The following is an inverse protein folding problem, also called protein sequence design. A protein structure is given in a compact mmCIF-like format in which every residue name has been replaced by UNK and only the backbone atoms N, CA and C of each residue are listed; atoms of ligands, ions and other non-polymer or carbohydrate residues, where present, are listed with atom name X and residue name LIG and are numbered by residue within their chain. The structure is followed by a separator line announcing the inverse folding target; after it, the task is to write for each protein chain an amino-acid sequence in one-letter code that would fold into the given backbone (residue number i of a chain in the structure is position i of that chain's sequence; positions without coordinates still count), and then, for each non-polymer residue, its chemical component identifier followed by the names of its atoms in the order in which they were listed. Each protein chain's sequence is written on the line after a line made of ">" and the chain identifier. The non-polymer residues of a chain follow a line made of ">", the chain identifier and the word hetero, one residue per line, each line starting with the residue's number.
data_IF_568297445317
#
_entry.id   IF_568297445317
#
_cell.length_a   1.000
_cell.length_b   1.000
_cell.length_c   1.000
_cell.angle_alpha   90.00
_cell.angle_beta   90.00
_cell.angle_gamma   90.00
#
_symmetry.space_group_name_H-M   'P 1'
#
loop_
_entity.id
_entity.type
_entity.pdbx_description
1 polymer ?
#
# COMPACT_ATOMS: atom_id res chain seq x y z
N UNK A 1 4.63 -11.05 14.78
CA UNK A 1 5.34 -12.23 15.01
C UNK A 1 5.16 -13.63 14.06
N UNK A 2 5.31 -13.52 13.05
CA UNK A 2 4.79 -14.37 12.13
C UNK A 2 6.39 -14.97 11.59
N UNK A 3 7.55 -14.86 11.92
CA UNK A 3 9.21 -14.90 11.79
C UNK A 3 9.59 -14.35 10.33
N UNK A 4 8.75 -13.60 9.79
CA UNK A 4 8.99 -13.04 8.32
C UNK A 4 10.21 -12.75 8.78
N UNK A 5 11.45 -12.69 8.10
CA UNK A 5 13.14 -11.94 8.39
C UNK A 5 13.12 -10.40 7.45
N UNK A 6 12.24 -10.50 6.51
CA UNK A 6 12.80 -9.25 5.99
C UNK A 6 11.28 -9.11 4.77
N UNK A 7 11.03 -7.71 5.47
CA UNK A 7 9.61 -6.76 4.78
C UNK A 7 10.03 -5.32 4.46
N UNK A 8 9.32 -5.26 3.39
CA UNK A 8 9.06 -3.64 3.28
C UNK A 8 7.80 -3.34 3.39
N UNK A 9 8.14 -1.80 4.09
CA UNK A 9 6.55 -1.13 4.50
C UNK A 9 6.51 0.22 3.39
N UNK A 10 5.51 0.41 2.76
CA UNK A 10 5.96 1.12 1.53
C UNK A 10 4.69 2.29 1.82
N UNK A 11 4.88 3.77 1.69
CA UNK A 11 3.88 4.63 2.61
C UNK A 11 3.98 5.57 1.64
N UNK A 12 2.78 6.14 1.15
CA UNK A 12 2.57 7.75 0.59
C UNK A 12 1.66 8.34 1.28
N UNK A 13 0.95 9.43 0.66
CA UNK A 13 0.23 10.19 1.64
C UNK A 13 -1.47 10.69 0.34
N UNK A 14 -2.42 10.27 0.48
CA UNK A 14 -3.55 10.80 -0.55
C UNK A 14 -3.41 12.63 -0.97
N UNK A 15 -3.14 13.32 -0.06
CA UNK A 15 -2.45 14.74 -0.15
C UNK A 15 -1.63 14.79 -0.93
N UNK A 16 -0.48 13.89 -1.30
CA UNK A 16 0.78 13.83 -2.23
C UNK A 16 -0.11 13.81 -3.74
N UNK A 17 -0.62 12.67 -3.68
CA UNK A 17 -1.54 12.38 -5.00
C UNK A 17 -2.43 13.52 -5.62
N UNK A 18 -2.92 14.39 -4.71
CA UNK A 18 -3.83 15.13 -5.10
C UNK A 18 -2.91 16.19 -5.36
N UNK A 19 -2.06 16.90 -4.79
CA UNK A 19 -0.90 17.67 -5.16
C UNK A 19 0.17 17.54 -6.73
N UNK A 20 -0.09 15.99 -6.73
CA UNK A 20 0.46 15.58 -7.84
C UNK A 20 -1.07 16.16 -9.15
N UNK A 21 -1.52 15.63 -8.80
CA UNK A 21 -3.21 15.91 -9.69
C UNK A 21 -3.37 17.85 -10.10
N UNK A 22 -3.00 18.04 -8.95
CA UNK A 22 -2.88 19.66 -8.50
C UNK A 22 -2.03 20.25 -9.90
N UNK A 23 -1.11 20.07 -9.83
CA UNK A 23 0.37 20.70 -10.62
C UNK A 23 0.43 19.99 -11.88
N UNK A 24 -0.41 19.07 -12.25
CA UNK A 24 -0.53 18.91 -13.53
C UNK A 24 -1.05 19.83 -14.09
N UNK A 25 -2.51 20.71 -13.68
CA UNK A 25 -3.19 21.39 -13.96
C UNK A 25 -4.67 20.65 -14.05
N UNK A 26 -4.90 19.53 -13.96
CA UNK A 26 -5.85 18.27 -14.15
C UNK A 26 -6.51 17.13 -12.98
N UNK A 27 -6.69 17.99 -11.97
CA UNK A 27 -7.20 17.91 -10.76
C UNK A 27 -8.73 16.90 -11.13
N UNK A 28 -9.32 16.81 -11.90
CA UNK A 28 -10.73 16.21 -12.08
C UNK A 28 -10.05 14.98 -12.52
N UNK A 29 -8.81 14.28 -13.03
CA UNK A 29 -8.37 13.08 -13.56
C UNK A 29 -7.72 12.75 -12.38
N UNK A 30 -7.70 13.34 -11.50
CA UNK A 30 -6.96 12.43 -10.13
C UNK A 30 -6.93 10.95 -10.16
N UNK A 31 -8.55 10.34 -10.15
CA UNK A 31 -8.78 8.88 -9.98
C UNK A 31 -7.85 8.36 -11.36
N UNK A 32 -7.61 9.15 -12.84
CA UNK A 32 -7.32 8.03 -13.70
C UNK A 32 -5.33 8.53 -13.51
N UNK A 33 -5.09 9.40 -13.22
CA UNK A 33 -3.13 9.93 -13.13
C UNK A 33 -3.03 9.00 -11.95
N UNK A 34 -3.89 8.65 -10.84
CA UNK A 34 -2.96 7.26 -9.82
C UNK A 34 -3.49 6.66 -9.91
N UNK A 35 -4.40 6.09 -10.42
CA UNK A 35 -4.50 4.96 -11.26
C UNK A 35 -3.49 3.64 -12.28
N UNK A 36 -2.98 5.04 -12.97
CA UNK A 36 -1.95 4.69 -13.82
C UNK A 36 -0.80 4.59 -13.35
N UNK A 37 -0.10 5.23 -12.09
CA UNK A 37 1.14 5.64 -11.71
C UNK A 37 0.92 4.44 -11.11
N UNK A 38 0.07 3.62 -9.96
CA UNK A 38 -0.05 2.83 -9.38
C UNK A 38 0.63 1.67 -10.05
N UNK A 39 0.53 1.36 -11.76
CA UNK A 39 0.51 0.17 -12.08
C UNK A 39 2.27 0.56 -12.81
N UNK A 40 2.93 1.25 -12.12
CA UNK A 40 4.66 1.45 -13.07
C UNK A 40 4.89 0.21 -13.06
N UNK A 41 5.08 -0.36 -11.84
CA UNK A 41 6.02 -1.59 -11.38
C UNK A 41 5.72 -2.63 -12.37
N UNK A 42 4.34 -3.49 -12.78
CA UNK A 42 3.55 -3.93 -13.74
C UNK A 42 3.54 -3.38 -15.17
N UNK A 43 3.47 -2.25 -15.23
CA UNK A 43 2.94 -2.55 -17.00
C UNK A 43 4.48 -1.32 -17.35
N UNK A 44 5.44 -0.40 -16.65
CA UNK A 44 6.52 0.19 -16.43
C UNK A 44 6.42 1.40 -17.27
N UNK A 45 7.21 2.44 -17.24
CA UNK A 45 7.35 4.04 -17.74
C UNK A 45 6.09 4.20 -19.27
N UNK A 46 6.68 3.23 -20.22
CA UNK A 46 5.67 3.46 -21.60
C UNK A 46 4.46 3.16 -21.57
N UNK A 47 4.16 1.96 -20.42
CA UNK A 47 2.64 1.40 -20.37
C UNK A 47 1.81 2.54 -19.58
N UNK A 48 2.32 3.30 -18.85
CA UNK A 48 1.73 4.36 -17.79
C UNK A 48 1.39 5.11 -19.15
N UNK A 49 2.33 6.06 -19.56
CA UNK A 49 2.08 6.83 -20.31
C UNK A 49 0.96 6.21 -21.13
N UNK A 50 1.29 5.32 -22.16
CA UNK A 50 -0.07 5.17 -23.27
C UNK A 50 -1.72 5.10 -22.00
N UNK A 51 -1.31 4.58 -21.24
CA UNK A 51 -2.49 4.66 -20.12
C UNK A 51 -3.25 5.52 -20.01
N UNK A 52 -2.29 6.77 -19.52
CA UNK A 52 -2.51 8.39 -19.16
C UNK A 52 -3.12 8.95 -20.66
N UNK A 53 -2.62 8.80 -21.51
CA UNK A 53 -3.07 9.15 -23.02
C UNK A 53 -4.30 9.06 -23.70
N UNK A 54 -4.59 7.26 -23.22
CA UNK A 54 -5.76 6.55 -22.95
C UNK A 54 -7.11 7.79 -22.59
N UNK A 55 -6.62 7.89 -21.72
CA UNK A 55 -7.51 8.67 -20.33
C UNK A 55 -7.47 10.13 -20.77
N UNK A 56 -6.97 10.61 -22.19
CA UNK A 56 -7.20 12.13 -22.27
C UNK A 56 -6.29 12.95 -21.39
N UNK A 57 -5.02 12.10 -20.55
CA UNK A 57 -4.43 13.29 -19.64
C UNK A 57 -3.55 13.48 -21.04
N UNK A 58 -3.89 15.21 -20.72
CA UNK A 58 -2.59 16.21 -21.75
C UNK A 58 -1.01 15.76 -21.52
N UNK A 59 -0.49 15.65 -23.16
CA UNK A 59 1.55 15.35 -22.93
C UNK A 59 1.88 16.48 -21.97
N UNK A 60 1.18 17.88 -21.58
CA UNK A 60 1.97 18.71 -20.71
C UNK A 60 1.81 18.18 -19.52
N UNK A 61 0.75 17.36 -19.10
CA UNK A 61 0.40 16.57 -17.82
C UNK A 61 1.74 15.55 -17.29
N UNK A 62 1.88 14.50 -18.45
CA UNK A 62 2.57 14.01 -18.43
C UNK A 62 3.92 13.80 -18.45
N UNK A 63 4.19 15.11 -19.11
CA UNK A 63 5.46 15.40 -19.18
C UNK A 63 6.11 15.98 -17.88
N UNK A 64 5.07 16.54 -16.56
CA UNK A 64 5.56 16.77 -15.38
C UNK A 64 5.34 15.43 -14.14
N UNK A 65 4.60 14.97 -14.38
CA UNK A 65 4.25 13.31 -13.83
C UNK A 65 5.69 12.33 -14.19
N UNK A 66 5.98 12.04 -15.34
CA UNK A 66 7.23 11.54 -15.45
C UNK A 66 8.96 11.57 -14.64
N UNK A 67 8.72 12.85 -13.85
CA UNK A 67 10.21 12.58 -13.15
C UNK A 67 9.63 11.61 -11.65
N UNK A 68 8.19 11.40 -11.41
CA UNK A 68 8.05 10.81 -10.56
C UNK A 68 8.07 9.36 -10.58
N UNK A 69 8.66 8.42 -11.87
CA UNK A 69 8.78 7.44 -12.31
C UNK A 69 10.02 6.82 -12.21
N UNK A 70 11.08 7.86 -11.96
CA UNK A 70 12.35 7.87 -11.03
C UNK A 70 12.44 8.12 -9.91
N UNK A 71 11.47 8.66 -9.08
CA UNK A 71 11.84 8.50 -7.56
C UNK A 71 11.85 7.41 -6.81
N UNK A 72 12.93 7.15 -6.70
CA UNK A 72 13.29 5.70 -5.57
C UNK A 72 14.51 5.87 -4.88
N UNK A 73 14.44 5.13 -3.67
CA UNK A 73 15.83 5.15 -2.57
C UNK A 73 15.38 5.63 -1.65
N UNK A 74 16.54 6.99 -0.92
CA UNK A 74 16.25 7.35 0.67
C UNK A 74 14.94 7.94 0.62
N UNK A 75 14.27 7.83 1.78
CA UNK A 75 13.67 8.68 1.83
C UNK A 75 13.57 10.42 2.19
N UNK A 76 14.74 10.80 2.81
CA UNK A 76 14.91 12.20 2.33
C UNK A 76 15.06 12.96 0.77
N UNK A 77 15.76 12.38 0.02
CA UNK A 77 15.87 12.39 -1.31
C UNK A 77 14.69 12.36 -1.52
N UNK A 78 14.09 11.86 -1.86
CA UNK A 78 12.58 11.50 -2.15
C UNK A 78 11.74 12.88 -1.70
N UNK A 79 11.53 12.91 -0.32
CA UNK A 79 10.88 14.27 0.15
C UNK A 79 11.72 15.20 -0.26
N UNK A 80 12.78 15.37 -0.58
CA UNK A 80 13.07 17.03 -0.93
C UNK A 80 12.94 17.17 -2.29
N UNK A 81 13.28 16.18 -3.15
CA UNK A 81 12.67 16.22 -4.57
C UNK A 81 10.38 16.51 -4.82
N UNK A 82 10.54 15.33 -3.77
CA UNK A 82 8.65 16.14 -3.80
C UNK A 82 8.33 17.40 -3.62
N UNK A 83 9.38 18.29 -2.34
CA UNK A 83 8.87 19.34 -2.11
C UNK A 83 9.28 20.07 -3.12
N UNK A 84 9.86 20.37 -3.85
CA UNK A 84 10.39 21.02 -5.19
C UNK A 84 9.15 20.94 -5.96
N UNK A 85 8.68 19.78 -6.56
CA UNK A 85 7.87 19.46 -7.39
C UNK A 85 6.47 19.66 -7.09
N UNK A 86 6.23 19.68 -5.66
CA UNK A 86 4.66 20.25 -4.94
C UNK A 86 4.74 21.66 -4.70
N UNK A 87 5.99 22.52 -5.06
CA UNK A 87 5.81 23.95 -3.71
C UNK A 87 5.14 24.81 -4.58
N UNK A 88 4.47 24.53 -6.06
CA UNK A 88 2.84 25.30 -5.66
C UNK A 88 1.32 24.46 -5.23
N UNK A 89 1.62 23.42 -4.83
CA UNK A 89 0.40 22.84 -3.97
C UNK A 89 0.30 22.86 -2.71
N UNK A 90 -0.38 23.63 -2.20
CA UNK A 90 -0.78 23.29 -0.71
C UNK A 90 -1.43 22.27 0.19
N UNK A 91 -1.73 21.67 -0.40
CA UNK A 91 -2.26 20.05 -0.13
C UNK A 91 -1.10 18.92 -0.23
N UNK A 92 -0.04 19.33 -1.40
CA UNK A 92 0.70 18.24 -1.86
C UNK A 92 1.56 18.24 -0.42
N UNK A 93 2.30 19.73 -0.28
CA UNK A 93 3.20 20.02 1.19
C UNK A 93 2.70 19.37 2.13
N UNK A 94 1.22 19.52 2.78
CA UNK A 94 0.81 19.29 3.73
C UNK A 94 1.32 18.02 3.76
N UNK A 95 0.54 17.27 3.12
CA UNK A 95 0.76 15.69 2.56
C UNK A 95 2.38 14.90 2.92
N UNK A 96 3.23 15.68 2.16
CA UNK A 96 5.02 15.74 2.40
C UNK A 96 5.13 15.75 4.41
N UNK A 97 4.88 17.38 4.83
CA UNK A 97 4.63 17.41 6.46
C UNK A 97 4.19 16.09 7.06
N UNK A 98 3.20 15.35 6.72
CA UNK A 98 2.41 14.34 7.42
C UNK A 98 2.89 13.29 7.57
N UNK A 99 3.93 12.74 6.17
CA UNK A 99 4.93 11.46 5.63
C UNK A 99 6.18 12.41 6.83
N UNK A 100 7.07 13.54 6.96
CA UNK A 100 7.98 13.88 7.44
C UNK A 100 7.73 12.89 8.99
N UNK A 101 6.56 13.98 9.41
CA UNK A 101 6.49 13.35 11.05
C UNK A 101 6.28 12.03 11.31
N UNK A 102 5.78 11.29 10.34
CA UNK A 102 5.69 9.62 10.69
C UNK A 102 7.04 8.95 10.66
N UNK A 103 7.42 9.43 9.52
CA UNK A 103 8.96 8.94 9.39
C UNK A 103 10.13 9.32 10.59
N UNK A 104 9.93 10.19 11.06
CA UNK A 104 11.03 10.46 12.27
C UNK A 104 10.30 10.42 12.94
N UNK A 105 8.82 9.83 13.84
CA UNK A 105 8.14 9.23 14.31
C UNK A 105 9.00 7.90 14.60
N UNK A 106 8.76 6.72 13.46
CA UNK A 106 9.44 5.60 13.01
C UNK A 106 10.83 5.46 13.47
N UNK A 107 11.49 6.38 13.37
CA UNK A 107 13.12 6.32 13.00
C UNK A 107 13.16 6.64 14.62
N UNK A 108 12.56 7.31 15.62
CA UNK A 108 12.53 7.43 16.92
C UNK A 108 12.15 6.70 17.66
N UNK A 109 11.28 5.50 17.26
CA UNK A 109 11.11 4.42 18.06
C UNK A 109 11.73 2.84 17.44
N UNK A 110 12.27 3.37 16.09
CA UNK A 110 13.35 2.29 15.49
C UNK A 110 12.45 0.91 15.13
N UNK A 111 12.83 0.82 13.97
CA UNK A 111 12.51 -0.65 12.88
C UNK A 111 13.84 -1.50 13.04
N UNK A 112 12.99 -2.07 13.71
CA UNK A 112 14.36 -3.19 13.56
C UNK A 112 14.89 -4.72 12.87
N UNK A 113 13.25 -4.67 11.85
CA UNK A 113 13.51 -5.78 10.45
C UNK A 113 12.88 -4.67 9.28
N UNK A 114 12.18 -3.99 9.39
CA UNK A 114 11.62 -3.36 8.46
C UNK A 114 12.45 -2.25 7.33
N UNK A 115 12.46 -2.69 6.05
CA UNK A 115 12.66 -1.46 5.80
C UNK A 115 11.29 -0.47 5.55
N UNK A 116 11.62 0.62 5.29
CA UNK A 116 10.09 1.77 5.54
C UNK A 116 10.84 2.67 4.17
N UNK A 117 9.83 2.68 3.14
CA UNK A 117 10.51 3.43 2.06
C UNK A 117 8.79 4.24 1.85
N UNK A 118 8.99 5.77 1.36
CA UNK A 118 8.20 6.92 0.54
C UNK A 118 8.21 6.15 -1.28
N UNK A 119 7.53 5.11 -1.45
CA UNK A 119 6.31 4.86 -2.76
C UNK A 119 5.69 5.93 -3.51
N UNK A 120 6.26 6.91 -3.90
CA UNK A 120 5.66 7.96 -4.40
C UNK A 120 4.05 7.39 -5.73
N UNK A 121 4.33 6.37 -6.36
CA UNK A 121 3.50 5.36 -6.78
C UNK A 121 2.70 4.58 -6.13
N UNK A 122 2.12 4.54 -5.03
CA UNK A 122 1.64 4.08 -4.22
C UNK A 122 0.69 4.73 -4.29
N UNK A 123 -0.64 4.21 -5.05
CA UNK A 123 -1.65 4.95 -5.10
C UNK A 123 -2.71 4.05 -4.28
N UNK A 124 -2.55 3.22 -3.29
CA UNK A 124 -4.14 2.32 -3.22
C UNK A 124 -5.33 2.64 -2.24
N UNK A 125 -6.06 1.89 -1.90
CA UNK A 125 -6.94 2.80 -1.18
C UNK A 125 -8.30 3.49 -2.20
N UNK A 126 -9.25 2.64 -2.35
CA UNK A 126 -10.26 3.49 -2.95
C UNK A 126 -10.82 5.01 -2.52
N UNK A 127 -11.18 6.00 -2.66
CA UNK A 127 -11.77 7.36 -2.19
C UNK A 127 -11.99 7.65 -0.91
N UNK A 128 -11.91 6.51 -0.45
CA UNK A 128 -12.15 6.62 1.47
C UNK A 128 -10.72 7.10 2.17
N UNK A 129 -9.60 6.47 1.65
CA UNK A 129 -8.01 7.51 2.31
C UNK A 129 -8.08 8.75 2.65
N UNK A 130 -7.98 9.59 3.32
CA UNK A 130 -7.68 11.04 3.45
C UNK A 130 -6.38 11.54 4.23
N UNK A 131 -5.38 10.80 3.90
CA UNK A 131 -4.10 10.89 4.65
C UNK A 131 -3.07 9.62 4.03
N UNK A 132 -2.49 9.59 4.94
CA UNK A 132 -1.39 8.56 4.85
C UNK A 132 -1.76 7.18 4.41
N UNK A 133 -1.11 6.03 3.69
CA UNK A 133 -1.34 5.05 2.58
C UNK A 133 -0.54 3.81 3.12
N UNK A 134 -0.32 2.63 3.46
CA UNK A 134 0.62 1.80 3.18
C UNK A 134 -0.19 0.91 2.94
N UNK A 135 1.03 -0.19 2.22
CA UNK A 135 1.38 -1.28 1.45
C UNK A 135 2.58 -2.29 2.55
N UNK A 136 2.32 -3.65 2.76
CA UNK A 136 3.61 -4.15 2.97
C UNK A 136 3.68 -5.31 2.17
N UNK A 137 5.14 -5.07 1.62
CA UNK A 137 5.63 -6.24 0.90
C UNK A 137 6.14 -7.73 1.52
N UNK A 138 6.28 -8.75 1.61
CA UNK A 138 7.27 -9.50 1.85
C UNK A 138 8.81 -9.69 0.73
N UNK A 139 9.72 -9.36 1.48
CA UNK A 139 10.98 -9.58 0.04
C UNK A 139 11.35 -10.76 0.01
N UNK A 140 12.23 -10.96 -1.16
CA UNK A 140 12.59 -12.37 -1.24
C UNK A 140 11.67 -13.56 -2.04
N UNK A 141 10.43 -12.99 -1.87
CA UNK A 141 9.04 -13.78 -2.79
C UNK A 141 8.88 -12.99 -3.79
N UNK A 142 8.34 -13.50 -4.80
CA UNK A 142 7.21 -12.74 -5.88
C UNK A 142 6.25 -12.82 -5.41
N UNK A 143 5.54 -12.33 -4.60
CA UNK A 143 4.43 -12.10 -4.10
C UNK A 143 3.98 -10.55 -3.60
N UNK A 144 2.61 -10.56 -4.19
CA UNK A 144 2.01 -9.37 -3.97
C UNK A 144 1.89 -8.89 -2.58
N UNK A 145 1.20 -7.38 -2.26
CA UNK A 145 1.54 -7.32 -0.40
C UNK A 145 0.40 -8.02 0.13
N UNK A 146 1.19 -8.38 1.17
CA UNK A 146 0.22 -8.76 2.26
C UNK A 146 -0.66 -8.40 3.41
N UNK A 147 -0.62 -7.23 3.25
CA UNK A 147 -0.98 -6.06 4.36
C UNK A 147 -1.13 -4.64 3.61
N UNK A 148 -2.55 -3.98 3.73
CA UNK A 148 -2.29 -2.35 3.73
C UNK A 148 -3.17 -1.96 3.94
N UNK A 149 -3.33 -0.80 4.05
CA UNK A 149 -4.20 0.23 5.17
C UNK A 149 -3.81 1.66 4.99
N UNK A 150 -4.71 2.52 5.80
CA UNK A 150 -4.55 4.04 5.53
C UNK A 150 -5.04 4.66 6.76
N UNK A 151 -5.01 6.24 6.94
CA UNK A 151 -6.19 6.93 7.85
C UNK A 151 -7.41 7.78 6.52
N UNK A 152 -8.55 7.77 7.32
CA UNK A 152 -9.35 7.77 6.77
C UNK A 152 -10.20 9.20 7.59
N UNK A 153 -10.64 10.25 7.23
CA UNK A 153 -11.51 11.01 8.58
C UNK A 153 -13.11 11.17 8.57
N UNK A 154 -13.72 10.89 6.88
CA UNK A 154 -14.54 10.82 6.98
C UNK A 154 -15.85 9.32 7.31
N UNK A 155 -14.83 8.19 6.78
CA UNK A 155 -15.82 7.07 6.78
C UNK A 155 -16.31 6.47 8.00
N UNK A 156 -15.59 7.28 9.25
CA UNK A 156 -16.53 7.13 10.83
C UNK A 156 -17.79 7.68 10.95
N UNK A 157 -17.91 8.87 10.02
CA UNK A 157 -18.77 9.30 9.54
C UNK A 157 -20.07 8.84 9.32
N UNK A 158 -20.04 7.96 8.34
CA UNK A 158 -21.33 6.66 7.64
C UNK A 158 -21.62 5.89 8.53
N UNK A 159 -20.79 5.56 9.78
CA UNK A 159 -21.24 4.46 11.06
C UNK A 159 -22.03 5.67 12.15
N UNK A 160 -22.25 6.75 12.38
CA UNK A 160 -22.29 7.70 12.87
C UNK A 160 -20.86 8.42 13.90
N UNK A 161 -20.44 8.03 13.54
CA UNK A 161 -18.80 8.80 14.45
C UNK A 161 -18.04 10.26 13.32
N UNK A 162 -19.36 10.65 13.72
CA UNK A 162 -18.71 12.17 13.32
C UNK A 162 -17.72 13.40 13.55
N UNK A 163 -16.92 13.53 12.42
CA UNK A 163 -15.42 14.08 13.34
C UNK A 163 -14.21 13.53 14.22
N UNK A 164 -14.88 12.10 13.78
CA UNK A 164 -13.50 10.89 14.10
C UNK A 164 -12.62 10.73 13.33
N UNK A 165 -11.92 10.66 12.99
CA UNK A 165 -10.41 10.04 12.33
C UNK A 165 -10.25 8.63 12.67
N UNK A 166 -9.71 8.24 11.64
CA UNK A 166 -9.97 6.56 11.82
C UNK A 166 -8.46 6.23 11.21
N UNK A 167 -7.33 4.82 11.34
CA UNK A 167 -6.97 4.18 10.71
C UNK A 167 -7.17 2.75 11.18
N UNK A 168 -7.21 2.47 9.79
CA UNK A 168 -7.09 0.87 9.16
C UNK A 168 -6.25 -0.05 9.00
N UNK A 169 -6.05 -1.14 8.97
CA UNK A 169 -5.01 -2.03 8.58
C UNK A 169 -5.77 -3.40 7.98
N UNK A 170 -6.02 -4.26 7.03
CA UNK A 170 -6.13 -5.60 6.68
C UNK A 170 -4.87 -6.27 6.07
N UNK A 171 -4.83 -7.39 6.95
CA UNK A 171 -4.25 -8.61 6.29
C UNK A 171 -4.55 -9.39 5.41
N UNK A 172 -3.83 -10.20 4.56
CA UNK A 172 -4.04 -11.26 3.16
C UNK A 172 -3.61 -12.29 3.89
N UNK A 173 -4.77 -13.11 4.62
CA UNK A 173 -4.39 -13.89 5.28
C UNK A 173 -3.80 -15.63 4.58
N UNK A 174 -4.14 -15.39 3.08
CA UNK A 174 -3.79 -16.87 1.93
C UNK A 174 -2.67 -16.20 2.14
N UNK A 175 -2.53 -14.52 1.28
CA UNK A 175 -1.14 -14.35 0.73
C UNK A 175 0.23 -14.63 2.11
N UNK A 176 -0.29 -14.13 2.94
CA UNK A 176 0.53 -14.75 4.52
C UNK A 176 1.00 -16.07 4.97
N UNK A 177 -0.01 -16.87 4.48
CA UNK A 177 -0.02 -18.12 4.40
C UNK A 177 1.18 -18.43 3.29
N UNK A 178 0.68 -18.26 1.78
CA UNK A 178 1.76 -19.17 1.02
C UNK A 178 3.35 -18.04 1.11
N UNK A 179 3.56 -17.15 1.55
CA UNK A 179 4.41 -16.60 1.69
C UNK A 179 5.32 -17.38 2.85
N UNK A 180 4.97 -17.63 3.86
CA UNK A 180 5.45 -18.68 5.04
C UNK A 180 5.75 -20.14 4.59
N UNK A 181 4.82 -20.38 3.87
CA UNK A 181 5.08 -21.79 3.14
C UNK A 181 6.19 -21.75 2.03
N UNK A 182 6.02 -20.71 0.84
CA UNK A 182 7.76 -20.55 0.39
C UNK A 182 8.99 -20.07 0.86
N UNK A 183 8.63 -19.62 2.40
CA UNK A 183 10.00 -19.49 3.42
C UNK A 183 10.38 -20.66 4.16
N UNK A 184 9.56 -21.63 3.95
CA UNK A 184 9.49 -22.51 4.87
C UNK A 184 9.34 -22.08 6.14
N UNK A 185 8.46 -21.59 6.85
CA UNK A 185 9.03 -20.61 8.26
C UNK A 185 7.73 -20.99 8.93
N UNK A 186 6.77 -22.34 8.77
CA UNK A 186 5.79 -23.08 9.71
C UNK A 186 6.81 -23.36 10.70
N UNK A 187 6.49 -23.94 11.60
CA UNK A 187 6.80 -24.28 12.70
C UNK A 187 7.00 -25.96 12.51
N UNK A 188 8.06 -26.92 12.36
CA UNK A 188 8.03 -28.13 11.98
C UNK A 188 6.38 -29.18 12.91
N UNK A 189 6.01 -28.85 13.90
CA UNK A 189 5.63 -29.17 14.86
C UNK A 189 3.44 -29.00 14.47
N UNK A 190 3.76 -27.82 12.94
CA UNK A 190 2.38 -27.54 12.70
C UNK A 190 2.19 -28.14 11.72
N UNK A 191 3.29 -29.13 11.03
CA UNK A 191 2.98 -30.23 10.09
C UNK A 191 2.07 -31.89 10.81
N UNK A 192 1.58 -31.20 11.84
CA UNK A 192 0.54 -32.90 12.25
C UNK A 192 -0.37 -32.88 11.90
N UNK A 193 -0.49 -33.54 10.12
CA UNK A 193 -1.90 -33.63 9.65
C UNK A 193 -2.55 -34.67 10.19
N UNK A 194 -4.08 -34.10 10.33
CA UNK A 194 -5.07 -34.90 10.79
C UNK A 194 -4.52 -36.96 9.84
N UNK A 195 -4.23 -37.49 10.80
CA UNK A 195 -3.46 -38.72 9.82
C UNK A 195 -5.03 -39.73 9.73
N UNK A 196 -6.22 -39.72 10.43
CA UNK A 196 -7.54 -40.22 10.09
C UNK A 196 -8.48 -39.32 10.24
N UNK A 197 -9.28 -39.44 9.35
CA UNK A 197 -10.74 -38.51 9.61
C UNK A 197 -11.84 -39.56 8.89
N UNK A 198 -12.84 -39.35 10.59
CA UNK A 198 -13.53 -40.00 10.77
C UNK A 198 -15.10 -39.16 10.45
N UNK A 199 -15.68 -39.62 9.08
CA UNK A 199 -17.32 -38.78 8.73
C UNK A 199 -17.84 -39.33 8.90
N UNK A 200 -18.82 -38.75 10.01
CA UNK A 200 -20.15 -39.55 10.20
C UNK A 200 -21.49 -38.56 9.08
N UNK A 201 -22.23 -39.38 8.39
CA UNK A 201 -23.61 -39.05 7.78
C UNK A 201 -24.78 -39.35 8.03
N UNK A 202 -24.97 -39.53 9.44
CA UNK A 202 -25.60 -39.95 10.06
C UNK A 202 -25.84 -40.55 11.20
N UNK A 203 -26.60 -40.60 12.38
CA UNK A 203 -26.89 -41.21 13.78
C UNK A 203 -26.33 -43.02 13.64
N UNK A 204 -26.92 -43.31 12.65
CA UNK A 204 -26.77 -44.81 12.18
C UNK A 204 -24.99 -44.88 12.42
N UNK A 205 -24.45 -44.16 11.73
CA UNK A 205 -23.02 -44.54 11.40
C UNK A 205 -22.19 -43.96 13.07
N UNK A 206 -22.85 -44.36 13.98
CA UNK A 206 -22.24 -43.54 15.07
C UNK A 206 -21.61 -44.87 15.75
N UNK A 207 -22.32 -46.02 15.64
CA UNK A 207 -21.86 -47.40 16.14
C UNK A 207 -20.38 -47.83 15.34
N UNK A 208 -20.06 -47.31 14.46
CA UNK A 208 -19.04 -47.67 13.55
C UNK A 208 -17.78 -47.20 13.85
N UNK A 209 -18.17 -46.10 14.64
CA UNK A 209 -16.78 -45.15 15.05
C UNK A 209 -16.55 -44.95 16.01
N UNK A 210 -16.99 -46.33 17.35
CA UNK A 210 -17.03 -46.68 18.56
C UNK A 210 -15.46 -48.11 17.88
#
# INVERSE_FOLDING_TARGET
>A
NLGFPDFTIKINNRKVLSGIAEITGESDKIIDITVAIDKLDKIGEEGVIKELESKEVSASAIEKIKPLFLLKGDYEKVISEMKTMLQDSEIGLKGIEELEFIFETINALGLQKATFEFDVTLARGLNYYTGAIFEVTANNVNMGSISGGGRYDDLTGVFGLKDVSGVGISFGADRIYDVLEELELFPEFSAESTQVMLVNFGIDDLFCLQ
#
